data_IF_865176965965
#
_entry.id   IF_865176965965
#
_cell.length_a   1.000
_cell.length_b   1.000
_cell.length_c   1.000
_cell.angle_alpha   90.00
_cell.angle_beta   90.00
_cell.angle_gamma   90.00
#
_symmetry.space_group_name_H-M   'P 1'
#
loop_
_entity.id
_entity.type
_entity.pdbx_description
1 polymer ?
#
# COMPACT_ATOMS: atom_id res chain seq x y z
N UNK A 1 12.71 14.91 6.48
CA UNK A 1 12.08 13.91 5.89
C UNK A 1 10.64 14.68 5.88
N UNK A 2 9.64 15.37 4.99
CA UNK A 2 8.84 16.27 5.12
C UNK A 2 7.45 14.84 5.75
N UNK A 3 6.50 15.86 6.72
CA UNK A 3 4.94 15.01 6.93
C UNK A 3 4.22 14.95 6.13
N UNK A 4 3.73 13.66 6.03
CA UNK A 4 2.39 13.72 5.16
C UNK A 4 2.64 12.53 4.46
N UNK A 5 1.37 12.28 3.31
CA UNK A 5 1.97 10.93 2.34
C UNK A 5 1.63 11.71 1.13
N UNK A 6 1.96 10.31 -0.04
CA UNK A 6 1.42 10.41 -1.22
C UNK A 6 0.07 11.34 -1.75
N UNK A 7 0.31 12.28 -2.34
CA UNK A 7 -1.49 12.47 -2.78
C UNK A 7 -2.04 11.15 -3.72
N UNK A 8 -3.05 11.35 -3.00
CA UNK A 8 -4.64 10.95 -3.55
C UNK A 8 -3.68 8.68 -2.76
N UNK A 9 -2.67 8.74 -2.26
CA UNK A 9 -3.15 7.29 -1.41
C UNK A 9 -4.03 6.66 -0.44
N UNK A 10 -3.86 5.56 -0.10
CA UNK A 10 -4.94 4.87 0.42
C UNK A 10 -3.81 4.30 1.47
N UNK A 11 -4.48 4.24 2.57
CA UNK A 11 -3.32 3.43 3.84
C UNK A 11 -3.98 2.46 4.08
N UNK A 12 -3.28 1.38 3.91
CA UNK A 12 -3.36 -0.41 4.14
C UNK A 12 -2.24 -0.71 5.55
N UNK A 13 -2.16 -0.68 6.53
CA UNK A 13 -1.48 -0.88 7.39
C UNK A 13 -1.47 -2.94 6.91
N UNK A 14 -0.29 -3.31 6.65
CA UNK A 14 -0.24 -4.55 6.25
C UNK A 14 -0.13 -5.77 7.73
N UNK A 15 -0.72 -5.06 8.54
CA UNK A 15 -0.73 -6.07 9.91
C UNK A 15 -2.06 -6.30 10.04
N UNK A 16 -2.58 -5.34 9.64
CA UNK A 16 -4.54 -5.56 8.87
C UNK A 16 -4.80 -6.98 8.35
N UNK A 17 -3.73 -7.47 6.95
CA UNK A 17 -4.10 -8.86 6.71
C UNK A 17 -3.52 -9.83 7.95
N UNK A 18 -2.52 -9.96 8.72
CA UNK A 18 -2.46 -10.71 9.41
C UNK A 18 -3.19 -11.26 10.67
N UNK A 19 -3.31 -11.94 11.06
CA UNK A 19 -3.92 -12.40 12.40
C UNK A 19 -2.85 -13.73 13.10
N UNK A 20 -2.73 -13.21 14.57
CA UNK A 20 -1.81 -13.64 15.26
C UNK A 20 0.18 -13.86 14.61
N UNK A 21 0.44 -13.41 14.06
CA UNK A 21 1.36 -13.02 13.25
C UNK A 21 1.40 -13.91 11.71
N UNK A 22 0.33 -14.98 11.39
CA UNK A 22 0.00 -15.75 10.30
C UNK A 22 -0.98 -14.47 9.04
N UNK A 23 -0.60 -15.04 7.99
CA UNK A 23 -1.89 -14.25 6.84
C UNK A 23 -3.39 -14.68 7.37
N UNK A 24 -4.36 -13.86 7.18
CA UNK A 24 -5.17 -14.35 6.99
C UNK A 24 -5.81 -15.07 6.15
N UNK A 25 -6.91 -15.26 6.06
CA UNK A 25 -7.63 -16.34 4.73
C UNK A 25 -7.62 -15.65 3.76
N UNK A 26 -6.91 -15.77 1.98
CA UNK A 26 -7.58 -14.80 1.04
C UNK A 26 -8.58 -14.39 0.74
N UNK A 27 -9.98 -15.07 1.47
CA UNK A 27 -11.13 -13.99 1.06
C UNK A 27 -11.25 -12.80 1.77
N UNK A 28 -10.64 -13.32 3.02
CA UNK A 28 -10.67 -12.36 3.97
C UNK A 28 -9.70 -10.43 3.33
N UNK A 29 -8.74 -10.89 2.81
CA UNK A 29 -7.31 -10.50 2.72
C UNK A 29 -8.04 -9.42 1.60
N UNK A 30 -9.12 -10.24 0.49
CA UNK A 30 -9.69 -10.01 -1.09
C UNK A 30 -10.50 -8.83 0.01
N UNK A 31 -11.50 -9.26 0.49
CA UNK A 31 -12.76 -8.66 1.13
C UNK A 31 -11.89 -6.68 1.36
N UNK A 32 -10.81 -7.46 2.61
CA UNK A 32 -10.07 -5.98 3.08
C UNK A 32 -9.49 -4.95 1.83
N UNK A 33 -9.24 -5.84 0.75
CA UNK A 33 -8.64 -5.00 -0.48
C UNK A 33 -9.38 -4.02 -1.07
N UNK A 34 -10.41 -4.91 -1.33
CA UNK A 34 -11.81 -4.12 -2.26
C UNK A 34 -12.00 -3.06 -1.45
N UNK A 35 -12.23 -2.92 -0.33
CA UNK A 35 -13.12 -2.17 1.00
C UNK A 35 -12.13 -0.86 0.38
N UNK A 36 -10.67 -0.98 0.24
CA UNK A 36 -9.14 -0.37 0.39
C UNK A 36 -9.86 0.79 -0.64
N UNK A 37 -9.45 -0.79 -1.80
CA UNK A 37 -8.94 -0.01 -3.32
C UNK A 37 -10.35 0.38 -4.28
N UNK A 38 -11.41 -0.46 -4.20
CA UNK A 38 -12.67 0.57 -4.69
C UNK A 38 -12.11 -0.59 -6.08
N UNK A 39 -12.58 0.33 -7.25
CA UNK A 39 -12.51 -0.57 -9.06
C UNK A 39 -11.10 -0.23 -9.51
N UNK A 40 -10.70 0.28 -8.90
CA UNK A 40 -9.11 0.54 -9.03
C UNK A 40 -8.58 -0.80 -10.08
N UNK A 41 -8.03 -0.58 -10.77
CA UNK A 41 -7.30 -1.60 -11.80
C UNK A 41 -5.81 -1.85 -11.94
N UNK A 42 -5.42 -0.57 -11.44
CA UNK A 42 -3.81 -0.71 -11.53
C UNK A 42 -3.26 0.08 -10.01
N UNK A 43 -2.60 -1.28 -9.13
CA UNK A 43 -2.01 -1.10 -7.77
C UNK A 43 -0.81 -0.61 -7.62
N UNK A 44 -0.49 0.44 -6.87
CA UNK A 44 0.73 0.90 -6.90
C UNK A 44 1.05 0.77 -5.25
N UNK A 45 2.31 -0.15 -4.76
CA UNK A 45 2.49 -0.52 -3.20
C UNK A 45 3.80 0.51 -2.83
N UNK A 46 3.78 1.09 -1.92
CA UNK A 46 4.41 2.10 -1.31
C UNK A 46 4.70 1.65 0.63
N UNK A 47 5.58 1.98 0.94
CA UNK A 47 5.45 2.11 2.20
C UNK A 47 6.89 3.29 2.84
N UNK A 48 7.53 3.30 3.76
CA UNK A 48 8.40 4.22 4.47
C UNK A 48 10.01 3.87 3.60
N UNK A 49 9.96 2.85 3.44
CA UNK A 49 11.17 2.36 2.52
C UNK A 49 11.26 1.32 1.46
N UNK A 50 10.12 0.99 1.15
CA UNK A 50 9.86 -0.17 0.17
C UNK A 50 9.85 -1.02 0.75
N UNK A 51 10.48 -1.94 1.48
CA UNK A 51 10.28 -3.42 2.16
C UNK A 51 9.07 -3.94 2.58
N UNK A 52 7.93 -3.36 3.12
CA UNK A 52 6.84 -3.43 3.79
C UNK A 52 5.45 -3.62 2.51
N UNK A 53 6.05 -2.85 1.67
CA UNK A 53 4.91 -2.61 0.47
C UNK A 53 4.80 -4.04 -0.13
N UNK A 54 6.21 -4.86 -0.52
CA UNK A 54 6.35 -6.21 -1.04
C UNK A 54 5.07 -6.79 -0.39
N UNK A 55 4.63 -7.13 1.32
CA UNK A 55 3.76 -7.46 1.58
C UNK A 55 2.38 -7.80 1.08
N UNK A 56 1.80 -6.65 0.89
CA UNK A 56 0.72 -6.09 0.28
C UNK A 56 1.04 -6.57 -1.09
N UNK A 57 1.90 -6.65 -1.81
CA UNK A 57 2.13 -7.00 -3.51
C UNK A 57 1.88 -8.62 -3.72
N UNK A 58 2.53 -9.03 -2.85
CA UNK A 58 2.54 -10.24 -2.40
C UNK A 58 1.28 -10.95 -2.09
N UNK A 59 0.49 -10.54 -1.52
CA UNK A 59 -1.20 -10.61 -1.09
C UNK A 59 -2.07 -10.31 -1.84
N UNK A 60 -2.01 -9.12 -2.59
CA UNK A 60 -2.98 -8.51 -3.60
C UNK A 60 -2.62 -9.77 -5.09
N UNK A 61 -1.45 -10.40 -5.25
CA UNK A 61 -1.22 -10.91 -6.17
C UNK A 61 -1.58 -12.19 -5.67
N UNK A 62 -1.65 -12.80 -4.92
CA UNK A 62 -2.62 -14.25 -4.37
C UNK A 62 -4.09 -14.07 -4.38
N UNK A 63 -4.45 -12.98 -4.65
CA UNK A 63 -5.95 -12.20 -4.63
C UNK A 63 -6.68 -12.25 -5.61
N UNK A 64 -5.36 -12.41 -6.87
CA UNK A 64 -5.50 -12.47 -8.43
C UNK A 64 -5.65 -11.05 -9.06
N UNK A 65 -5.09 -9.84 -8.38
CA UNK A 65 -4.79 -8.97 -8.86
C UNK A 65 -3.24 -8.79 -9.68
N UNK A 66 -3.45 -8.38 -11.26
CA UNK A 66 -2.63 -8.23 -12.11
C UNK A 66 -1.61 -7.42 -12.50
N UNK A 67 -2.25 -6.36 -12.14
CA UNK A 67 -1.80 -5.17 -12.22
C UNK A 67 -1.19 -4.01 -12.06
N UNK A 68 -0.07 -4.50 -11.05
CA UNK A 68 0.93 -4.63 -9.36
C UNK A 68 1.90 -3.79 -9.78
N UNK A 69 2.76 -3.21 -9.20
CA UNK A 69 3.94 -2.31 -9.00
C UNK A 69 4.23 -2.31 -7.56
N UNK A 70 5.50 -2.56 -7.36
CA UNK A 70 5.94 -1.64 -6.06
C UNK A 70 6.83 -0.28 -6.26
N UNK A 71 6.79 0.39 -5.39
CA UNK A 71 7.39 2.07 -5.74
C UNK A 71 8.81 1.66 -4.70
N UNK A 72 9.88 1.89 -4.75
CA UNK A 72 10.83 0.99 -3.88
C UNK A 72 11.38 2.25 -3.15
N UNK A 73 11.66 3.64 -3.94
CA UNK A 73 11.90 4.48 -3.64
C UNK A 73 11.11 5.08 -2.24
N UNK A 74 9.80 4.87 -2.24
CA UNK A 74 8.71 4.96 -1.62
C UNK A 74 8.78 6.18 -1.00
N UNK A 75 8.13 6.73 0.49
CA UNK A 75 8.22 7.59 0.89
C UNK A 75 9.46 8.28 2.09
N UNK A 76 10.56 7.29 1.81
CA UNK A 76 11.96 7.77 1.70
C UNK A 76 12.70 8.60 0.45
N UNK A 77 12.41 8.39 -0.63
CA UNK A 77 12.37 9.00 -1.97
C UNK A 77 11.00 10.14 -2.25
N UNK A 78 10.05 10.03 -1.83
CA UNK A 78 9.22 10.97 -2.09
C UNK A 78 9.26 12.48 -1.26
N UNK A 79 9.11 11.83 -0.14
CA UNK A 79 9.43 12.74 1.54
C UNK A 79 10.48 13.68 1.30
N UNK A 80 11.66 13.43 0.17
CA UNK A 80 12.77 14.10 0.49
C UNK A 80 12.91 15.06 -0.65
N UNK A 81 12.15 15.10 -1.78
CA UNK A 81 12.66 16.28 -2.65
C UNK A 81 10.79 17.23 -2.76
N UNK A 82 11.61 18.46 -2.66
CA UNK A 82 10.75 19.56 -2.10
C UNK A 82 9.88 20.16 -3.55
N UNK A 83 10.58 19.37 -4.58
CA UNK A 83 9.43 19.62 -5.85
C UNK A 83 7.87 18.17 -6.12
N UNK A 84 7.88 17.39 -5.37
CA UNK A 84 6.69 16.61 -5.45
C UNK A 84 5.96 16.85 -3.88
N UNK A 85 4.35 17.13 -4.52
CA UNK A 85 3.01 17.09 -3.88
C UNK A 85 3.16 16.48 -2.44
N UNK A 86 2.47 17.26 -1.79
CA UNK A 86 2.70 16.27 -0.04
C UNK A 86 0.71 16.34 -0.04
N UNK A 87 0.00 15.42 0.39
CA UNK A 87 -0.83 15.68 1.18
C UNK A 87 -0.83 15.52 2.35
N UNK A 88 -2.08 15.63 3.63
CA UNK A 88 -1.70 15.55 4.91
C UNK A 88 -3.37 15.34 5.52
N UNK A 89 -3.57 14.59 6.75
CA UNK A 89 -4.80 14.21 6.65
C UNK A 89 -4.97 13.04 6.53
N UNK A 90 -6.07 12.23 7.07
CA UNK A 90 -6.21 11.07 6.84
C UNK A 90 -7.10 10.97 5.33
N UNK A 91 -6.34 9.93 4.95
CA UNK A 91 -7.27 8.87 3.45
C UNK A 91 -6.49 6.95 3.58
#
# INVERSE_FOLDING_TARGET
MRSGHIPNSRSLPFMDLLSKGEAKALTEIKAIFSDVIGDAQQLQFSCGSGITACVLALFATECGYSNLSVYDGSWSEWGASDSLPIATGEK
#
